data_IF_921007561008
#
_entry.id   IF_921007561008
#
_cell.length_a   1.000
_cell.length_b   1.000
_cell.length_c   1.000
_cell.angle_alpha   90.00
_cell.angle_beta   90.00
_cell.angle_gamma   90.00
#
_symmetry.space_group_name_H-M   'P 1'
#
loop_
_entity.id
_entity.type
_entity.pdbx_description
1 polymer ?
#
# COMPACT_ATOMS: atom_id res chain seq x y z
N UNK A 1 -12.55 -11.52 5.75
CA UNK A 1 -10.95 -12.02 6.35
C UNK A 1 -9.93 -11.14 4.94
N UNK A 2 -9.13 -9.97 5.11
CA UNK A 2 -8.44 -9.60 4.30
C UNK A 2 -7.32 -10.24 4.10
N UNK A 3 -6.89 -10.77 2.72
CA UNK A 3 -5.75 -11.89 2.37
C UNK A 3 -4.95 -10.80 1.64
N UNK A 4 -3.40 -10.31 2.10
CA UNK A 4 -2.47 -10.00 1.23
C UNK A 4 -1.57 -10.86 0.70
N UNK A 5 -1.22 -10.35 -0.45
CA UNK A 5 -0.62 -11.02 -1.32
C UNK A 5 1.11 -10.06 -1.69
N UNK A 6 2.39 -10.72 -1.19
CA UNK A 6 3.62 -10.18 -1.37
C UNK A 6 3.63 -10.53 -3.02
N UNK A 7 4.13 -9.52 -4.18
CA UNK A 7 4.62 -9.51 -5.19
C UNK A 7 6.52 -9.74 -5.31
N UNK A 8 7.01 -10.68 -5.34
CA UNK A 8 8.26 -10.39 -5.19
C UNK A 8 8.37 -10.27 -7.02
N UNK A 9 9.38 -9.59 -7.55
CA UNK A 9 10.20 -9.45 -9.19
C UNK A 9 10.81 -11.04 -8.88
N UNK A 10 10.34 -11.79 -9.47
CA UNK A 10 10.24 -13.45 -10.14
C UNK A 10 9.77 -13.24 -11.59
N UNK A 11 10.38 -13.74 -12.44
CA UNK A 11 10.27 -13.52 -14.16
C UNK A 11 9.05 -13.85 -14.46
N UNK A 12 8.30 -13.02 -15.23
CA UNK A 12 6.88 -13.85 -16.05
C UNK A 12 6.93 -14.96 -16.20
N UNK A 13 6.12 -16.16 -14.98
CA UNK A 13 5.63 -17.71 -15.41
C UNK A 13 4.71 -16.87 -16.35
N UNK A 14 4.19 -18.08 -17.26
CA UNK A 14 3.34 -18.13 -18.41
C UNK A 14 2.43 -17.88 -17.46
N UNK A 15 0.92 -17.12 -17.98
CA UNK A 15 -0.11 -16.85 -17.43
C UNK A 15 -0.76 -18.77 -17.03
N UNK A 16 -0.27 -19.12 -17.16
CA UNK A 16 -0.99 -20.64 -16.58
C UNK A 16 -0.80 -20.75 -14.61
N UNK A 17 -2.12 -20.98 -14.37
CA UNK A 17 -2.57 -21.28 -13.01
C UNK A 17 -2.16 -19.72 -12.01
N UNK A 18 -2.64 -19.45 -12.52
CA UNK A 18 -2.30 -17.80 -11.30
C UNK A 18 -3.55 -18.34 -10.50
N UNK A 19 -4.19 -19.32 -10.15
CA UNK A 19 -5.36 -19.57 -9.36
C UNK A 19 -4.34 -20.25 -7.48
N UNK A 20 -2.89 -21.27 -8.78
CA UNK A 20 -2.26 -21.94 -7.99
C UNK A 20 -1.19 -20.73 -7.22
N UNK A 21 -0.97 -19.79 -7.78
CA UNK A 21 0.02 -18.70 -7.60
C UNK A 21 -0.46 -17.85 -6.13
N UNK A 22 -2.31 -17.09 -6.60
CA UNK A 22 -3.05 -16.35 -5.59
C UNK A 22 -2.97 -17.00 -4.54
N UNK A 23 -3.15 -18.28 -3.77
CA UNK A 23 -3.02 -19.44 -3.28
C UNK A 23 -1.67 -18.86 -2.44
N UNK A 24 -0.94 -19.71 -3.04
CA UNK A 24 0.20 -19.45 -2.45
C UNK A 24 1.36 -18.39 -2.09
N UNK A 25 0.33 -17.08 -2.16
CA UNK A 25 0.61 -16.16 -1.98
C UNK A 25 -0.06 -15.22 -0.67
N UNK A 26 -1.01 -16.24 -0.55
CA UNK A 26 -1.74 -15.53 0.48
C UNK A 26 -1.37 -16.05 2.02
N UNK A 27 -1.00 -14.63 2.86
CA UNK A 27 -0.99 -14.46 4.17
C UNK A 27 -1.74 -13.83 5.02
N UNK A 28 -1.47 -13.56 6.21
CA UNK A 28 -2.71 -12.45 6.93
C UNK A 28 -2.10 -11.28 7.25
N UNK A 29 -2.56 -10.20 7.42
CA UNK A 29 -1.62 -9.00 7.61
C UNK A 29 -0.86 -8.79 8.74
N UNK A 30 -0.82 -9.75 9.69
CA UNK A 30 0.11 -10.09 10.98
C UNK A 30 1.56 -10.80 10.01
N UNK A 31 1.52 -11.54 9.16
CA UNK A 31 2.64 -12.04 8.54
C UNK A 31 2.94 -11.30 7.41
N UNK A 32 2.25 -10.32 6.59
CA UNK A 32 2.50 -9.39 5.69
C UNK A 32 3.45 -7.97 6.58
N UNK A 33 3.06 -7.57 8.08
CA UNK A 33 3.52 -6.94 8.76
C UNK A 33 5.10 -7.37 9.15
N UNK A 34 5.12 -8.55 9.57
CA UNK A 34 6.93 -9.54 9.57
C UNK A 34 7.14 -9.01 8.54
N UNK A 35 7.03 -8.60 7.21
CA UNK A 35 7.95 -8.60 6.34
C UNK A 35 8.41 -7.09 6.04
N UNK A 36 8.35 -6.13 7.14
CA UNK A 36 8.54 -4.50 7.06
C UNK A 36 10.04 -4.32 7.92
N UNK A 37 10.73 -4.19 7.49
CA UNK A 37 11.96 -4.11 8.37
C UNK A 37 11.65 -2.70 9.29
N UNK A 38 12.63 -2.75 9.89
CA UNK A 38 13.21 -1.82 10.50
C UNK A 38 13.87 -0.52 9.53
N UNK A 39 13.61 0.71 9.99
CA UNK A 39 13.87 1.95 8.79
C UNK A 39 13.03 1.74 7.67
N UNK A 40 12.26 1.22 7.49
CA UNK A 40 11.56 0.17 5.99
C UNK A 40 10.52 1.51 5.81
N UNK A 41 10.97 1.51 4.39
CA UNK A 41 10.41 3.42 3.65
C UNK A 41 8.88 2.53 2.69
N UNK A 42 8.06 3.07 2.88
CA UNK A 42 6.64 2.54 2.14
C UNK A 42 5.89 3.78 1.61
N UNK A 43 5.80 3.16 0.76
CA UNK A 43 4.26 4.02 0.06
C UNK A 43 2.97 3.33 0.17
N UNK A 44 2.00 4.39 0.47
CA UNK A 44 0.60 3.76 0.99
C UNK A 44 -0.38 4.21 -0.15
N UNK A 45 -1.12 3.72 -0.50
CA UNK A 45 -2.42 4.04 -1.12
C UNK A 45 -3.27 5.22 -0.61
N UNK A 46 -4.02 5.71 -1.60
CA UNK A 46 -5.26 6.92 -0.61
C UNK A 46 -6.58 6.44 -0.07
N UNK A 47 -7.12 6.73 0.41
CA UNK A 47 -8.24 6.67 1.09
C UNK A 47 -9.17 5.52 0.85
N UNK A 48 -10.36 5.19 0.00
CA UNK A 48 -10.96 3.80 -0.15
C UNK A 48 -10.02 2.36 -0.45
N UNK A 49 -8.41 2.69 -1.00
CA UNK A 49 -7.09 2.16 -0.82
C UNK A 49 -6.68 1.47 -0.39
N UNK A 50 -6.72 2.18 0.89
CA UNK A 50 -5.71 1.99 2.11
C UNK A 50 -5.72 0.58 2.68
N UNK A 51 -4.58 0.30 2.95
CA UNK A 51 -4.71 -1.35 3.62
C UNK A 51 -5.21 -2.09 4.67
N UNK A 52 -6.40 -1.64 5.32
CA UNK A 52 -6.87 -1.33 7.08
C UNK A 52 -6.42 -2.17 8.06
N UNK A 53 -6.36 -3.18 7.29
CA UNK A 53 -5.86 -4.88 7.80
C UNK A 53 -4.32 -4.94 8.67
N UNK A 54 -3.45 -4.29 7.26
CA UNK A 54 -2.12 -4.42 7.04
C UNK A 54 -1.90 -2.92 8.00
N UNK A 55 -2.30 -2.35 8.21
CA UNK A 55 -2.29 -0.89 9.05
C UNK A 55 -2.35 -1.08 10.60
N UNK A 56 -3.40 -2.16 10.76
CA UNK A 56 -3.68 -2.51 12.07
C UNK A 56 -2.56 -2.88 12.71
N UNK A 57 -2.10 -4.32 11.52
CA UNK A 57 -1.29 -5.42 12.06
C UNK A 57 0.12 -4.69 11.84
N UNK A 58 0.29 -3.63 11.25
CA UNK A 58 2.12 -2.81 11.30
C UNK A 58 1.95 -2.31 12.88
N UNK A 59 0.62 -1.11 12.86
CA UNK A 59 0.83 -0.43 14.61
C UNK A 59 0.84 -1.69 15.56
N UNK A 60 0.30 -2.74 15.83
CA UNK A 60 0.52 -3.72 16.58
C UNK A 60 2.22 -4.16 16.69
N UNK A 61 3.00 -4.67 15.71
CA UNK A 61 4.09 -4.72 15.51
C UNK A 61 4.75 -3.76 15.84
N UNK A 62 4.94 -2.49 15.24
CA UNK A 62 5.48 -1.21 15.65
C UNK A 62 5.36 -1.13 17.14
N UNK A 63 4.62 -1.00 17.44
CA UNK A 63 4.32 -0.91 19.57
C UNK A 63 5.21 -1.88 20.19
N UNK A 64 5.48 -3.64 18.97
CA UNK A 64 5.90 -4.75 20.07
C UNK A 64 7.44 -4.41 20.05
N UNK A 65 8.06 -4.26 18.85
CA UNK A 65 9.22 -4.24 18.72
C UNK A 65 9.90 -2.92 18.82
N UNK A 66 9.49 -1.76 18.49
CA UNK A 66 10.06 -0.36 18.25
C UNK A 66 10.78 -0.53 17.40
N UNK A 67 10.27 -1.04 15.95
CA UNK A 67 10.75 -0.61 14.73
C UNK A 67 10.17 0.54 13.91
N UNK A 68 10.80 1.35 13.61
CA UNK A 68 10.57 2.24 12.97
C UNK A 68 10.41 2.11 11.01
N UNK A 69 9.49 3.14 10.98
CA UNK A 69 9.02 3.13 9.61
C UNK A 69 8.68 4.69 8.61
N UNK A 70 8.99 4.84 7.81
CA UNK A 70 8.49 6.12 6.87
C UNK A 70 7.40 5.82 5.81
N UNK A 71 6.79 6.47 5.97
CA UNK A 71 5.03 5.97 5.00
C UNK A 71 4.98 7.24 3.96
N UNK A 72 4.73 6.88 2.67
CA UNK A 72 4.53 8.33 1.52
C UNK A 72 3.66 8.27 1.43
N UNK A 73 2.04 9.34 1.33
CA UNK A 73 1.10 9.34 1.02
C UNK A 73 0.50 10.70 0.59
N UNK A 74 -0.79 10.63 0.43
CA UNK A 74 -1.40 11.67 0.55
C UNK A 74 -3.32 11.03 0.72
N UNK A 75 -4.30 12.10 1.31
CA UNK A 75 -5.93 11.31 1.71
C UNK A 75 -5.65 10.38 2.28
N UNK A 76 -5.14 10.16 4.04
CA UNK A 76 -5.11 9.77 4.76
C UNK A 76 -6.93 9.61 5.32
N UNK A 77 -6.93 8.15 5.25
CA UNK A 77 -8.25 8.02 5.59
C UNK A 77 -8.18 8.53 7.15
N UNK A 78 -9.59 8.49 7.56
CA UNK A 78 -9.68 8.77 9.00
C UNK A 78 -9.78 7.65 9.94
N UNK A 79 -9.26 7.47 11.33
CA UNK A 79 -8.83 6.60 11.90
C UNK A 79 -7.89 5.55 11.43
N UNK A 80 -6.59 5.49 10.88
CA UNK A 80 -5.92 4.88 10.50
C UNK A 80 -5.03 4.64 12.09
N UNK A 81 -4.43 3.55 12.47
CA UNK A 81 -4.14 3.00 13.34
C UNK A 81 -2.45 3.44 13.47
N UNK A 82 -1.84 3.91 12.40
CA UNK A 82 -0.61 3.91 12.17
C UNK A 82 -0.07 5.58 12.80
N UNK A 83 -0.90 6.28 12.61
CA UNK A 83 -0.69 7.97 13.45
C UNK A 83 -1.54 8.17 14.63
N UNK A 84 -1.04 6.95 15.59
CA UNK A 84 -1.75 7.56 16.75
C UNK A 84 -0.31 8.16 17.66
N UNK A 85 -0.70 8.75 18.53
CA UNK A 85 0.26 9.36 19.43
C UNK A 85 1.38 8.25 20.22
N UNK A 86 0.87 7.54 20.49
CA UNK A 86 1.75 6.19 20.62
C UNK A 86 2.93 5.81 19.90
N UNK A 87 2.32 5.96 18.67
CA UNK A 87 3.03 5.43 17.83
C UNK A 87 4.38 7.21 16.55
N UNK A 88 4.14 8.10 17.66
CA UNK A 88 5.12 9.08 16.93
C UNK A 88 6.25 9.07 16.78
N UNK A 89 7.30 8.39 17.95
CA UNK A 89 8.46 8.04 17.62
C UNK A 89 8.60 7.20 16.74
N UNK A 90 7.74 6.45 15.87
CA UNK A 90 8.06 5.00 15.53
C UNK A 90 7.46 5.08 13.83
N UNK A 91 6.56 5.95 13.63
CA UNK A 91 5.95 6.49 12.06
C UNK A 91 6.24 7.75 12.21
N UNK A 92 7.03 8.13 10.80
CA UNK A 92 7.29 9.12 9.89
C UNK A 92 5.94 8.97 8.96
N UNK A 93 4.92 10.12 8.64
CA UNK A 93 4.35 10.06 7.73
C UNK A 93 4.54 11.43 7.19
N UNK A 94 4.76 11.44 5.53
CA UNK A 94 5.17 12.23 4.78
C UNK A 94 3.82 12.40 3.85
N UNK A 95 3.11 13.87 3.74
CA UNK A 95 1.97 14.14 2.77
C UNK A 95 2.74 14.57 1.67
N UNK A 96 1.66 14.75 0.48
CA UNK A 96 2.15 15.86 -0.93
C UNK A 96 0.47 16.21 -0.30
N UNK A 97 -0.32 15.93 0.21
CA UNK A 97 -1.93 16.47 0.51
C UNK A 97 -2.26 16.28 1.70
N UNK A 98 -2.88 18.14 2.50
CA UNK A 98 -3.19 17.66 3.71
C UNK A 98 -4.85 17.79 3.72
N UNK A 99 -5.64 16.45 3.89
CA UNK A 99 -7.19 16.85 4.46
C UNK A 99 -7.14 16.24 5.64
N UNK A 100 -7.39 15.67 6.22
CA UNK A 100 -7.52 15.12 8.06
C UNK A 100 -6.18 15.36 8.74
N UNK A 101 -4.89 15.27 7.67
CA UNK A 101 -3.70 15.38 8.46
C UNK A 101 -3.28 16.24 9.13
N UNK A 102 -4.03 17.22 8.52
CA UNK A 102 -3.55 18.65 9.40
C UNK A 102 -4.30 18.76 10.94
N UNK A 103 -4.97 17.81 11.17
CA UNK A 103 -5.58 17.19 12.63
C UNK A 103 -4.30 16.37 13.42
N UNK A 104 -3.19 16.08 12.51
CA UNK A 104 -2.40 15.27 13.09
C UNK A 104 -0.64 15.94 13.28
N UNK A 105 -1.01 17.03 12.21
CA UNK A 105 0.82 17.97 13.07
C UNK A 105 0.93 18.01 14.33
N UNK A 106 0.17 18.33 14.92
CA UNK A 106 0.78 18.31 16.50
C UNK A 106 1.88 17.38 17.40
N UNK A 107 1.52 16.21 16.25
CA UNK A 107 2.06 14.86 16.60
C UNK A 107 3.64 14.91 16.57
N UNK A 108 4.07 15.97 15.31
CA UNK A 108 5.47 16.32 15.09
C UNK A 108 5.54 15.02 14.12
N UNK A 109 5.46 13.85 13.57
CA UNK A 109 5.45 13.08 13.30
C UNK A 109 4.97 13.07 11.34
N UNK A 110 4.25 13.58 11.28
CA UNK A 110 3.48 14.04 9.84
C UNK A 110 4.09 15.41 9.27
N UNK A 111 4.15 15.21 8.26
CA UNK A 111 5.06 16.27 7.23
C UNK A 111 4.51 16.63 6.17
N UNK A 112 4.10 17.83 5.95
CA UNK A 112 3.52 17.95 4.71
C UNK A 112 4.68 18.59 3.45
N UNK A 113 4.34 18.02 2.36
CA UNK A 113 5.65 18.21 1.41
C UNK A 113 4.80 18.99 0.00
N UNK A 114 4.40 20.16 0.11
CA UNK A 114 3.51 20.47 -1.13
C UNK A 114 3.74 20.21 -2.32
N UNK A 115 2.84 19.61 -3.16
CA UNK A 115 2.68 18.89 -4.42
C UNK A 115 1.51 18.99 -5.46
N UNK A 116 1.25 19.42 -6.78
CA UNK A 116 0.23 18.76 -7.38
C UNK A 116 -0.14 17.79 -7.17
N UNK A 117 -1.34 17.05 -7.60
CA UNK A 117 -1.74 15.76 -7.56
C UNK A 117 -0.88 14.82 -9.03
N UNK A 118 -0.64 15.95 -10.01
CA UNK A 118 -0.29 15.18 -11.64
C UNK A 118 1.40 14.47 -10.63
N UNK A 119 1.95 15.19 -9.78
CA UNK A 119 3.48 15.41 -9.77
C UNK A 119 4.05 13.96 -8.36
N UNK A 120 2.61 13.37 -7.58
CA UNK A 120 2.82 12.58 -6.63
C UNK A 120 3.57 11.54 -7.39
N UNK A 121 3.59 10.99 -8.37
CA UNK A 121 4.48 9.92 -9.02
C UNK A 121 5.41 10.13 -8.87
N UNK A 122 5.97 11.35 -9.31
CA UNK A 122 7.56 11.32 -9.38
C UNK A 122 7.97 12.30 -8.05
N UNK A 123 7.58 12.40 -7.32
CA UNK A 123 7.50 12.58 -5.99
C UNK A 123 8.19 11.23 -4.98
N UNK A 124 6.81 10.41 -5.27
CA UNK A 124 7.41 8.89 -4.62
C UNK A 124 8.29 8.24 -5.17
N UNK A 125 8.32 8.12 -6.51
CA UNK A 125 9.69 7.52 -7.07
C UNK A 125 10.99 8.54 -6.50
N UNK A 126 10.79 9.76 -6.02
CA UNK A 126 12.05 10.34 -5.51
C UNK A 126 12.65 9.67 -4.21
N UNK A 127 11.49 9.35 -3.74
CA UNK A 127 11.72 8.96 -2.33
C UNK A 127 12.16 7.49 -2.10
N UNK A 128 12.16 6.75 -3.41
CA UNK A 128 12.36 5.25 -3.65
C UNK A 128 12.42 4.00 -2.42
N UNK A 129 10.48 4.30 -2.23
CA UNK A 129 10.15 3.15 -1.20
C UNK A 129 9.97 1.75 -1.63
N UNK A 130 10.75 0.49 -0.45
CA UNK A 130 11.31 -0.68 -1.08
C UNK A 130 9.76 -1.38 -0.82
N UNK A 131 8.69 -0.91 -0.02
CA UNK A 131 7.48 -1.22 0.09
C UNK A 131 6.33 -0.29 -0.67
N UNK A 132 5.73 -0.85 -1.67
CA UNK A 132 4.06 -0.21 -1.85
C UNK A 132 3.15 -1.26 -0.81
N UNK A 133 1.96 -0.62 -0.77
CA UNK A 133 0.77 -1.59 0.17
C UNK A 133 -0.30 -0.55 -0.66
N UNK A 134 -1.49 -1.30 -0.64
CA UNK A 134 -3.06 -0.82 -1.26
C UNK A 134 -3.58 -2.05 -1.38
N UNK A 135 -4.69 -1.69 -1.29
CA UNK A 135 -5.86 -2.36 -1.29
C UNK A 135 -6.76 -2.85 -2.88
N UNK A 136 -6.86 -3.89 -3.10
CA UNK A 136 -7.55 -3.99 -4.47
C UNK A 136 -9.00 -5.03 -4.46
N UNK A 137 -9.30 -5.27 -5.71
CA UNK A 137 -10.55 -5.90 -5.87
C UNK A 137 -10.11 -7.52 -5.64
N UNK A 138 -11.05 -8.41 -5.63
CA UNK A 138 -10.44 -9.82 -5.62
C UNK A 138 -10.46 -9.73 -7.47
N UNK A 139 -9.49 -11.03 -7.73
CA UNK A 139 -9.17 -11.39 -8.97
C UNK A 139 -10.45 -11.80 -9.56
N UNK A 140 -10.19 -11.23 -11.16
CA UNK A 140 -11.00 -12.05 -12.22
C UNK A 140 -10.80 -13.35 -12.68
N UNK A 141 -11.59 -13.66 -13.50
CA UNK A 141 -11.94 -14.76 -14.12
C UNK A 141 -9.98 -15.15 -14.97
N UNK A 142 -9.49 -14.18 -15.37
CA UNK A 142 -8.07 -13.83 -15.59
C UNK A 142 -7.05 -13.44 -15.25
N UNK A 143 -7.41 -13.12 -13.80
CA UNK A 143 -6.20 -12.77 -12.29
C UNK A 143 -6.22 -11.54 -12.20
N UNK A 144 -6.89 -10.90 -12.85
CA UNK A 144 -6.63 -9.56 -12.55
C UNK A 144 -7.07 -8.58 -11.45
N UNK A 145 -6.83 -7.81 -10.74
CA UNK A 145 -7.36 -7.88 -9.53
C UNK A 145 -7.92 -6.11 -9.76
N UNK A 146 -8.93 -5.25 -9.66
CA UNK A 146 -8.52 -3.67 -10.23
C UNK A 146 -8.40 -2.81 -9.04
N UNK A 147 -7.39 -2.04 -9.31
CA UNK A 147 -7.08 -0.83 -7.85
C UNK A 147 -8.20 0.48 -7.98
N UNK A 148 -9.11 0.09 -8.66
CA UNK A 148 -10.44 0.84 -8.29
C UNK A 148 -10.42 2.41 -8.20
N UNK A 149 -11.23 3.06 -7.17
CA UNK A 149 -10.99 4.43 -7.04
C UNK A 149 -9.51 5.18 -7.28
N UNK A 150 -9.17 4.69 -6.18
CA UNK A 150 -7.70 5.28 -5.55
C UNK A 150 -6.74 5.14 -5.73
N UNK A 151 -6.59 3.62 -6.25
CA UNK A 151 -5.26 2.93 -6.15
C UNK A 151 -4.13 3.21 -7.11
N UNK A 152 -4.99 4.30 -8.42
CA UNK A 152 -3.84 4.96 -9.34
C UNK A 152 -3.22 6.04 -8.72
N UNK A 153 -3.50 6.10 -7.56
CA UNK A 153 -1.99 7.17 -6.71
C UNK A 153 -1.10 6.49 -6.78
N UNK A 154 -0.81 5.54 -6.54
CA UNK A 154 0.73 4.80 -6.43
C UNK A 154 0.51 4.37 -8.01
N UNK A 155 0.77 5.11 -8.75
CA UNK A 155 1.33 4.92 -10.53
C UNK A 155 2.09 3.63 -10.17
N UNK A 156 1.68 3.13 -12.07
CA UNK A 156 2.41 1.81 -12.26
C UNK A 156 3.89 1.50 -12.10
N UNK A 157 4.25 2.96 -12.17
CA UNK A 157 6.19 2.95 -12.23
C UNK A 157 6.39 2.85 -10.85
N UNK A 158 5.54 3.52 -9.93
CA UNK A 158 5.91 3.97 -8.34
C UNK A 158 5.98 2.72 -7.93
N UNK A 159 5.03 1.23 -8.20
CA UNK A 159 4.60 -0.63 -7.82
C UNK A 159 5.65 -0.97 -8.86
N UNK A 160 6.39 -0.52 -9.84
CA UNK A 160 7.62 -1.77 -10.26
C UNK A 160 9.15 -1.06 -9.70
N UNK A 161 8.76 -0.37 -9.20
CA UNK A 161 10.43 0.38 -8.86
C UNK A 161 10.38 -0.53 -7.29
N UNK A 162 9.01 -0.80 -6.38
CA UNK A 162 9.30 -1.25 -5.50
C UNK A 162 9.89 -2.96 -5.07
N UNK A 163 10.30 -3.43 -4.21
CA UNK A 163 10.81 -4.53 -4.19
C UNK A 163 9.71 -5.22 -3.59
N UNK A 164 8.85 -4.94 -2.99
CA UNK A 164 7.70 -5.75 -2.71
C UNK A 164 6.16 -4.62 -2.71
N UNK A 165 5.38 -5.60 -3.08
CA UNK A 165 3.94 -4.98 -3.49
C UNK A 165 2.82 -5.32 -2.57
N UNK A 166 2.63 -5.16 -1.31
CA UNK A 166 1.35 -5.79 -0.74
C UNK A 166 0.07 -5.74 -0.80
N UNK A 167 -0.50 -6.37 -1.71
CA UNK A 167 -2.08 -5.91 -2.14
C UNK A 167 -2.82 -7.14 -0.92
N UNK A 168 -3.49 -5.79 -0.49
CA UNK A 168 -5.08 -6.21 0.79
C UNK A 168 -5.76 -6.48 -0.68
N UNK A 169 -6.72 -8.23 -0.56
CA UNK A 169 -7.52 -8.54 -1.42
C UNK A 169 -8.88 -7.82 0.03
N UNK A 170 -9.83 -6.71 -1.07
CA UNK A 170 -11.01 -6.69 -0.21
C UNK A 170 -12.33 -7.23 -1.28
N UNK A 171 -12.99 -8.32 -0.92
CA UNK A 171 -14.17 -8.67 -1.89
C UNK A 171 -15.31 -7.61 -1.45
N UNK A 172 -15.37 -6.74 -0.59
CA UNK A 172 -16.36 -5.52 -1.24
C UNK A 172 -15.72 -4.21 -2.59
N UNK A 173 -14.74 -4.23 -2.45
CA UNK A 173 -14.34 -3.29 -3.73
C UNK A 173 -14.17 -3.79 -5.25
N UNK A 174 -15.17 -2.86 -5.86
CA UNK A 174 -15.57 -2.78 -7.30
C UNK A 174 -14.58 -2.91 -7.80
N UNK A 175 -14.78 -3.99 -8.91
CA UNK A 175 -13.41 -4.63 -10.32
C UNK A 175 -14.18 -3.51 -11.10
N UNK A 176 -13.57 -2.75 -10.89
CA UNK A 176 -13.85 -1.49 -12.48
C UNK A 176 -13.08 -1.78 -13.16
N UNK A 177 -14.18 -1.90 -14.60
CA UNK A 177 -13.78 -2.09 -16.34
C UNK A 177 -12.20 -1.33 -16.87
N UNK A 178 -11.58 -1.07 -17.11
CA UNK A 178 -10.50 -0.39 -17.65
C UNK A 178 -10.21 -0.72 -19.42
N UNK A 179 -10.05 0.16 -19.73
CA UNK A 179 -9.23 0.47 -21.26
C UNK A 179 -8.09 0.57 -21.15
N UNK A 180 -6.92 0.39 -20.31
CA UNK A 180 -5.75 0.10 -20.00
C UNK A 180 -5.30 -0.60 -18.87
N UNK A 181 -5.41 -2.47 -18.86
CA UNK A 181 -5.22 -3.17 -17.89
C UNK A 181 -3.40 -2.94 -17.16
N UNK A 182 -2.51 -2.35 -17.60
CA UNK A 182 -1.56 -2.10 -16.76
C UNK A 182 -1.63 -0.66 -16.27
N UNK A 183 -2.32 -0.07 -16.48
CA UNK A 183 -2.59 1.29 -15.55
C UNK A 183 -3.58 1.13 -14.38
N UNK A 184 -4.44 0.51 -14.49
CA UNK A 184 -5.38 0.38 -12.95
C UNK A 184 -5.95 -1.18 -12.66
N UNK A 185 -5.04 -1.96 -12.82
CA UNK A 185 -5.01 -3.55 -12.64
C UNK A 185 -3.71 -3.92 -12.60
N UNK A 186 -3.66 -4.61 -11.64
CA UNK A 186 -2.34 -5.22 -10.78
C UNK A 186 -2.94 -6.92 -11.29
N UNK A 187 -1.89 -7.71 -12.49
CA UNK A 187 -2.21 -9.40 -12.12
C UNK A 187 -0.77 -10.19 -11.04
N UNK A 188 -2.00 -11.41 -10.89
CA UNK A 188 -1.60 -12.26 -9.68
C UNK A 188 -0.11 -12.30 -9.93
N UNK A 189 0.46 -12.46 -11.08
CA UNK A 189 1.72 -13.03 -11.35
C UNK A 189 2.91 -11.53 -10.78
N UNK A 190 2.08 -10.58 -10.89
CA UNK A 190 3.46 -9.45 -10.76
C UNK A 190 3.79 -8.95 -9.25
#
# INVERSE_FOLDING_TARGET
>A
MATLTPTRRGRCAGMGDWQAQYQALRMTAREAAELIRDGEQMAFAAMSNWPWELDGALAERLLKTGCHVAIYGHFIPAGTRLLTPELAGQVTYDSNFYGVERGLEPMGNVHYAPSNLSQTPAWLLARRPRVAALTCSLPDENGWMSRSLWGTALSRKVLEQCELVLVEVNPRMPNIPSDGEAHTRLHVSE
#
